data_IF_718850379885
#
_entry.id   IF_718850379885
#
_cell.length_a   1.000
_cell.length_b   1.000
_cell.length_c   1.000
_cell.angle_alpha   90.00
_cell.angle_beta   90.00
_cell.angle_gamma   90.00
#
_symmetry.space_group_name_H-M   'P 1'
#
loop_
_entity.id
_entity.type
_entity.pdbx_description
1 polymer ?
#
# COMPACT_ATOMS: atom_id res chain seq x y z
N UNK A 1 54.68 56.55 -6.13
CA UNK A 1 56.00 56.41 -6.26
C UNK A 1 56.13 54.48 -7.00
N UNK A 2 56.00 54.63 -8.25
CA UNK A 2 56.79 53.95 -9.39
C UNK A 2 57.89 53.47 -9.06
N UNK A 3 57.43 52.17 -10.30
CA UNK A 3 57.95 52.20 -11.69
C UNK A 3 57.28 50.35 -12.12
N UNK A 4 56.53 49.92 -12.75
CA UNK A 4 56.65 49.86 -14.15
C UNK A 4 58.03 49.40 -14.69
N UNK A 5 58.56 48.27 -15.64
CA UNK A 5 57.70 47.61 -16.79
C UNK A 5 58.44 46.07 -16.73
N UNK A 6 57.11 45.11 -17.00
CA UNK A 6 57.35 44.74 -18.20
C UNK A 6 58.09 43.19 -19.03
N UNK A 7 57.93 42.30 -19.08
CA UNK A 7 58.10 41.73 -20.46
C UNK A 7 57.58 39.92 -20.38
N UNK A 8 56.58 39.74 -21.32
CA UNK A 8 56.93 38.52 -22.07
C UNK A 8 57.97 37.55 -22.33
N UNK A 9 57.92 36.31 -22.14
CA UNK A 9 57.27 35.61 -23.05
C UNK A 9 57.24 33.88 -22.96
N UNK A 10 56.65 33.26 -22.74
CA UNK A 10 56.34 31.40 -23.43
C UNK A 10 57.88 30.72 -22.63
N UNK A 11 57.07 29.50 -22.30
CA UNK A 11 57.22 28.32 -22.45
C UNK A 11 55.99 27.36 -22.14
N UNK A 12 55.33 26.60 -22.43
CA UNK A 12 54.29 25.65 -22.17
C UNK A 12 55.19 24.09 -22.29
N UNK A 13 55.49 23.52 -21.27
CA UNK A 13 55.50 22.26 -20.82
C UNK A 13 54.30 21.29 -20.76
N UNK A 14 53.91 20.87 -21.31
CA UNK A 14 52.30 19.76 -21.24
C UNK A 14 53.79 18.49 -21.44
N UNK A 15 53.99 18.24 -19.59
CA UNK A 15 54.93 17.32 -19.07
C UNK A 15 54.03 15.91 -19.36
N UNK A 16 54.06 15.00 -20.33
CA UNK A 16 53.60 13.56 -20.52
C UNK A 16 54.42 12.76 -19.37
N UNK A 17 53.39 12.10 -19.23
CA UNK A 17 53.78 11.25 -17.84
C UNK A 17 52.18 10.14 -17.95
N UNK A 18 52.40 8.96 -18.24
CA UNK A 18 52.05 7.74 -18.48
C UNK A 18 50.40 6.98 -18.82
N UNK A 19 50.18 6.11 -19.89
CA UNK A 19 49.39 5.34 -19.74
C UNK A 19 49.41 4.06 -18.80
N UNK A 20 49.22 2.97 -18.72
CA UNK A 20 47.21 2.69 -19.08
C UNK A 20 46.67 2.14 -18.13
N UNK A 21 45.30 1.78 -18.34
CA UNK A 21 44.47 1.41 -18.03
C UNK A 21 42.79 1.05 -18.14
N UNK A 22 42.05 0.48 -18.70
CA UNK A 22 41.04 0.31 -19.04
C UNK A 22 40.01 0.48 -17.83
N UNK A 23 38.93 1.48 -17.56
CA UNK A 23 38.01 1.43 -16.65
C UNK A 23 36.71 1.01 -17.28
N UNK A 24 36.59 -0.02 -17.74
CA UNK A 24 34.74 -0.27 -17.93
C UNK A 24 34.33 0.25 -17.18
N UNK A 25 33.41 1.45 -17.14
CA UNK A 25 33.00 2.06 -16.68
C UNK A 25 30.98 1.99 -17.61
N UNK A 26 30.42 1.13 -17.69
CA UNK A 26 29.15 0.99 -18.30
C UNK A 26 28.60 2.24 -17.90
N UNK A 27 28.15 2.91 -18.89
CA UNK A 27 27.57 4.26 -18.98
C UNK A 27 26.15 3.45 -18.68
N UNK A 28 25.75 3.21 -17.76
CA UNK A 28 24.26 3.35 -17.54
C UNK A 28 24.11 4.82 -17.83
N UNK A 29 22.89 4.18 -18.98
CA UNK A 29 22.29 5.56 -19.72
C UNK A 29 21.00 6.25 -18.61
N UNK A 30 21.65 7.55 -17.93
CA UNK A 30 20.81 8.53 -16.99
C UNK A 30 19.82 9.01 -17.66
N UNK A 31 19.03 8.28 -18.79
CA UNK A 31 18.08 9.15 -19.42
C UNK A 31 16.57 8.32 -19.32
N UNK A 32 16.62 8.06 -17.92
CA UNK A 32 14.98 7.34 -17.95
C UNK A 32 14.66 8.00 -16.36
N UNK A 33 14.26 9.92 -16.33
CA UNK A 33 14.24 10.74 -15.79
C UNK A 33 12.54 11.64 -15.95
N UNK A 34 12.56 11.10 -17.09
CA UNK A 34 11.29 12.21 -17.01
C UNK A 34 9.82 11.35 -17.80
N UNK A 35 9.47 10.13 -17.62
CA UNK A 35 8.47 9.88 -17.89
C UNK A 35 7.27 9.72 -16.85
N UNK A 36 6.47 10.22 -16.06
CA UNK A 36 5.50 9.45 -15.33
C UNK A 36 5.30 8.05 -15.73
N UNK A 37 6.37 7.41 -14.39
CA UNK A 37 5.96 5.99 -14.64
C UNK A 37 4.46 5.40 -13.99
N UNK A 38 4.08 6.27 -13.96
CA UNK A 38 2.28 5.72 -13.64
C UNK A 38 1.80 5.91 -14.69
N UNK A 39 1.62 6.14 -15.85
CA UNK A 39 1.53 6.38 -17.09
C UNK A 39 1.27 5.29 -17.65
N UNK A 40 2.77 4.34 -17.95
CA UNK A 40 3.71 3.33 -18.94
C UNK A 40 2.63 2.23 -17.80
N UNK A 41 2.37 1.94 -16.75
CA UNK A 41 2.31 1.19 -15.89
C UNK A 41 0.60 0.56 -16.41
N UNK A 42 -0.05 1.90 -16.37
CA UNK A 42 -1.42 1.52 -16.46
C UNK A 42 -1.86 0.55 -18.22
N UNK A 43 -0.54 1.03 -19.03
CA UNK A 43 -1.05 0.76 -20.63
C UNK A 43 -0.30 -0.79 -20.53
N UNK A 44 1.04 -0.91 -19.47
CA UNK A 44 1.54 -2.35 -20.06
C UNK A 44 1.18 -3.45 -18.82
N UNK A 45 0.34 -3.05 -17.68
CA UNK A 45 0.00 -4.59 -16.89
C UNK A 45 -1.41 -5.16 -17.06
N UNK A 46 -1.43 -6.40 -17.81
CA UNK A 46 -2.80 -7.13 -17.76
C UNK A 46 -3.66 -7.16 -16.84
N UNK A 47 -5.02 -6.79 -17.38
CA UNK A 47 -6.13 -6.75 -15.95
C UNK A 47 -6.14 -7.63 -15.52
N UNK A 48 -5.97 -9.08 -15.50
CA UNK A 48 -5.89 -10.44 -14.57
C UNK A 48 -4.39 -9.81 -13.38
N UNK A 49 -3.59 -9.27 -14.03
CA UNK A 49 -2.15 -9.19 -13.15
C UNK A 49 -2.33 -8.39 -12.21
N UNK A 50 -2.97 -6.93 -12.46
CA UNK A 50 -3.48 -6.02 -11.47
C UNK A 50 -4.07 -6.25 -10.53
N UNK A 51 -4.71 -7.23 -9.99
CA UNK A 51 -4.92 -8.19 -8.82
C UNK A 51 -4.43 -8.80 -7.78
N UNK A 52 -3.49 -9.55 -8.75
CA UNK A 52 -2.49 -10.71 -8.28
C UNK A 52 -1.46 -9.95 -7.72
N UNK A 53 -1.26 -8.72 -8.04
CA UNK A 53 -0.10 -7.85 -8.19
C UNK A 53 -0.22 -7.10 -6.31
N UNK A 54 -1.41 -7.33 -5.79
CA UNK A 54 -1.64 -6.83 -4.36
C UNK A 54 -1.86 -8.02 -3.35
N UNK A 55 -1.12 -7.86 -2.44
CA UNK A 55 -0.97 -8.67 -1.51
C UNK A 55 -1.70 -8.02 -0.30
N UNK A 56 -3.12 -8.92 0.50
CA UNK A 56 -3.81 -8.11 1.03
C UNK A 56 -3.59 -9.17 2.84
N UNK A 57 -3.64 -8.43 4.05
CA UNK A 57 -3.18 -9.17 5.20
C UNK A 57 -4.03 -8.73 6.45
N UNK A 58 -4.61 -9.21 7.43
CA UNK A 58 -4.97 -9.02 8.70
C UNK A 58 -4.63 -9.59 9.36
N UNK A 59 -3.94 -8.72 10.78
CA UNK A 59 -3.26 -9.71 11.78
C UNK A 59 -3.79 -8.93 12.95
N UNK A 60 -3.74 -9.53 14.31
CA UNK A 60 -4.19 -9.50 15.31
C UNK A 60 -3.10 -9.71 16.70
N UNK A 61 -2.81 -8.42 17.48
CA UNK A 61 -1.95 -9.19 18.48
C UNK A 61 -2.42 -10.39 19.45
N UNK A 62 -3.42 -10.67 19.40
CA UNK A 62 -3.46 -11.61 20.10
C UNK A 62 -4.75 -12.29 19.34
N UNK A 63 -5.21 -13.75 19.71
CA UNK A 63 -6.02 -14.68 19.16
C UNK A 63 -7.29 -14.71 20.07
N UNK A 64 -7.33 -14.32 21.63
CA UNK A 64 -7.84 -14.41 22.42
C UNK A 64 -8.77 -13.07 22.98
N UNK A 65 -9.67 -12.76 23.36
CA UNK A 65 -9.97 -11.68 24.27
C UNK A 65 -11.31 -12.08 25.10
N UNK A 66 -11.40 -11.04 25.88
CA UNK A 66 -12.50 -11.01 26.96
C UNK A 66 -13.78 -10.32 26.61
N UNK A 67 -15.03 -10.32 26.56
CA UNK A 67 -15.87 -10.32 26.00
C UNK A 67 -16.07 -8.28 26.24
N UNK A 68 -16.49 -7.81 25.48
CA UNK A 68 -16.16 -6.15 25.50
C UNK A 68 -15.05 -5.78 25.80
N UNK A 69 -13.76 -6.37 25.52
CA UNK A 69 -12.38 -5.87 25.45
C UNK A 69 -12.58 -5.41 24.29
N UNK A 70 -11.44 -4.04 23.73
CA UNK A 70 -11.19 -3.98 22.25
C UNK A 70 -10.36 -4.81 21.81
N UNK A 71 -10.54 -4.87 20.35
CA UNK A 71 -9.96 -6.24 19.64
C UNK A 71 -8.88 -5.29 18.52
N UNK A 72 -7.93 -4.84 18.68
CA UNK A 72 -7.05 -4.44 17.93
C UNK A 72 -6.81 -5.34 16.38
N UNK A 73 -6.85 -4.49 15.09
CA UNK A 73 -6.20 -5.32 14.27
C UNK A 73 -5.78 -4.51 13.22
N UNK A 74 -4.26 -5.01 12.83
CA UNK A 74 -3.68 -4.56 11.42
C UNK A 74 -4.16 -5.00 10.41
N UNK A 75 -4.13 -3.77 9.19
CA UNK A 75 -4.54 -4.50 7.77
C UNK A 75 -2.98 -3.86 7.05
N UNK A 76 -3.04 -4.98 6.17
CA UNK A 76 -1.55 -4.43 5.23
C UNK A 76 -1.86 -4.84 3.90
N UNK A 77 -1.61 -3.86 2.80
CA UNK A 77 -2.15 -4.10 1.62
C UNK A 77 -0.59 -3.66 0.69
N UNK A 78 -0.08 -4.48 0.01
CA UNK A 78 1.61 -4.52 -0.48
C UNK A 78 1.31 -4.86 -1.82
N UNK A 79 1.86 -3.70 -2.53
CA UNK A 79 2.21 -4.32 -4.50
C UNK A 79 3.54 -4.81 -4.37
N UNK A 80 3.57 -6.27 -4.47
CA UNK A 80 4.72 -6.96 -4.25
C UNK A 80 5.62 -7.20 -5.95
N UNK A 81 5.12 -5.74 -6.90
CA UNK A 81 5.72 -6.08 -8.19
C UNK A 81 6.63 -4.95 -8.04
N UNK A 82 7.94 -4.89 -8.69
CA UNK A 82 8.44 -3.58 -8.77
C UNK A 82 8.26 -2.74 -9.79
N UNK A 83 7.00 -2.44 -9.59
CA UNK A 83 6.49 -1.31 -11.06
C UNK A 83 4.84 -1.18 -10.47
N UNK A 84 4.54 0.05 -10.44
CA UNK A 84 3.59 1.12 -9.89
C UNK A 84 2.46 0.61 -10.84
N UNK A 85 1.30 0.30 -9.66
CA UNK A 85 0.01 -0.88 -10.13
C UNK A 85 -1.31 0.44 -9.78
N UNK A 86 -2.27 0.51 -10.21
CA UNK A 86 -3.27 0.56 -9.47
C UNK A 86 -4.66 0.01 -9.84
N UNK A 87 -5.85 -0.78 -8.66
CA UNK A 87 -6.80 -1.09 -9.14
C UNK A 87 -7.89 -0.21 -9.08
N UNK A 88 -8.60 -0.76 -10.14
CA UNK A 88 -10.37 0.18 -10.02
C UNK A 88 -11.09 -0.50 -8.93
N UNK A 89 -11.41 0.44 -7.85
CA UNK A 89 -12.43 0.35 -6.83
C UNK A 89 -13.52 0.93 -7.18
N UNK A 90 -14.42 0.35 -6.52
CA UNK A 90 -15.61 0.74 -7.19
C UNK A 90 -16.48 1.75 -6.87
N UNK A 91 -15.91 1.67 -5.31
CA UNK A 91 -16.41 3.36 -4.44
C UNK A 91 -15.55 4.03 -4.05
N UNK A 92 -15.68 5.29 -3.59
CA UNK A 92 -14.76 5.93 -3.07
C UNK A 92 -14.08 5.27 -2.07
N UNK A 93 -14.40 4.30 -1.14
CA UNK A 93 -13.84 3.94 -0.12
C UNK A 93 -12.97 2.53 -0.86
N UNK A 94 -12.04 2.65 -0.43
CA UNK A 94 -10.81 1.87 -1.53
C UNK A 94 -10.95 0.05 -0.53
N UNK A 95 -11.38 0.43 0.58
CA UNK A 95 -10.92 -0.70 1.35
C UNK A 95 -12.76 -0.87 2.45
N UNK A 96 -12.75 -2.07 2.96
CA UNK A 96 -13.45 -2.38 3.75
C UNK A 96 -12.92 -3.47 4.80
N UNK A 97 -13.86 -3.65 5.61
CA UNK A 97 -14.06 -4.64 7.13
C UNK A 97 -15.17 -4.95 7.51
N UNK A 98 -15.46 -6.41 7.88
CA UNK A 98 -16.10 -6.56 8.66
C UNK A 98 -16.27 -7.78 9.62
N UNK A 99 -16.79 -8.14 10.57
CA UNK A 99 -16.54 -8.59 11.55
C UNK A 99 -17.96 -9.78 11.22
N UNK A 100 -17.76 -11.02 11.00
CA UNK A 100 -18.83 -12.16 10.73
C UNK A 100 -19.38 -11.58 9.81
N UNK A 101 -19.14 -10.99 8.48
CA UNK A 101 -19.66 -10.70 7.53
C UNK A 101 -20.26 -9.27 7.61
N UNK A 102 -20.60 -8.83 8.74
CA UNK A 102 -21.11 -7.00 8.95
C UNK A 102 -20.44 -6.03 9.13
N UNK A 103 -20.33 -4.96 7.97
CA UNK A 103 -19.53 -4.55 7.90
C UNK A 103 -19.00 -2.87 8.74
N UNK A 104 -17.70 -3.02 9.65
CA UNK A 104 -17.78 -2.32 10.32
C UNK A 104 -18.14 -2.73 11.65
N UNK A 105 -18.39 -4.16 12.10
CA UNK A 105 -19.38 -4.66 13.16
C UNK A 105 -20.55 -3.93 13.28
N UNK A 106 -21.46 -3.52 11.82
CA UNK A 106 -22.76 -3.21 12.02
C UNK A 106 -23.59 -3.56 11.40
N UNK A 107 -24.87 -3.89 11.95
CA UNK A 107 -26.03 -4.68 11.66
C UNK A 107 -27.02 -3.49 10.75
N UNK A 108 -26.82 -2.26 11.06
CA UNK A 108 -27.15 -0.56 10.63
C UNK A 108 -26.70 -1.02 8.99
N UNK A 109 -27.85 -0.91 7.99
CA UNK A 109 -27.04 -0.84 6.75
C UNK A 109 -26.48 0.57 6.28
N UNK A 110 -25.30 0.72 6.26
CA UNK A 110 -24.79 2.33 5.89
C UNK A 110 -25.36 2.98 4.88
N UNK A 111 -25.78 3.93 5.32
CA UNK A 111 -26.21 4.88 3.65
C UNK A 111 -25.27 4.77 2.58
N UNK A 112 -25.97 4.28 1.67
CA UNK A 112 -25.31 4.64 0.49
C UNK A 112 -24.39 5.40 0.02
N UNK A 113 -23.35 4.61 -0.62
CA UNK A 113 -21.56 4.80 -1.03
C UNK A 113 -22.01 5.42 -2.07
N UNK A 114 -21.69 6.80 -3.18
CA UNK A 114 -21.40 6.72 -4.11
C UNK A 114 -21.13 5.35 -4.77
N UNK A 115 -21.68 4.96 -6.22
CA UNK A 115 -21.00 3.80 -6.78
C UNK A 115 -20.18 5.08 -8.49
N UNK A 116 -19.37 5.47 -7.58
CA UNK A 116 -18.05 5.79 -8.70
C UNK A 116 -16.98 5.37 -8.77
N UNK A 117 -16.78 5.03 -9.82
CA UNK A 117 -15.19 4.13 -9.82
C UNK A 117 -14.19 5.45 -9.21
N UNK A 118 -12.79 4.64 -9.14
CA UNK A 118 -11.82 5.03 -8.82
C UNK A 118 -10.22 4.14 -9.32
N UNK A 119 -9.16 5.01 -8.89
CA UNK A 119 -8.40 4.07 -9.09
C UNK A 119 -7.66 4.22 -7.79
N UNK A 120 -7.21 2.81 -7.02
CA UNK A 120 -6.40 2.72 -6.08
C UNK A 120 -4.91 2.18 -6.07
N UNK A 121 -4.05 3.41 -5.45
CA UNK A 121 -2.72 3.38 -6.56
C UNK A 121 -1.85 3.08 -5.41
N UNK A 122 -1.08 2.22 -5.69
CA UNK A 122 -0.14 1.74 -5.24
C UNK A 122 1.76 2.04 -5.68
N UNK A 123 2.72 2.77 -5.46
CA UNK A 123 3.87 2.63 -6.09
C UNK A 123 4.41 1.45 -5.85
N UNK A 124 5.68 1.21 -6.98
CA UNK A 124 6.52 0.20 -6.63
C UNK A 124 7.30 -0.32 -5.30
N UNK A 125 6.70 -1.44 -4.62
CA UNK A 125 6.80 -2.03 -3.35
C UNK A 125 6.24 -1.53 -2.38
N UNK A 126 5.08 -0.54 -2.80
CA UNK A 126 4.47 0.35 -1.58
C UNK A 126 3.81 -0.76 -0.71
N UNK A 127 4.01 -1.00 0.14
CA UNK A 127 2.72 -1.28 1.35
C UNK A 127 2.10 -0.10 2.47
N UNK A 128 0.89 -0.01 1.97
CA UNK A 128 0.02 0.56 2.75
C UNK A 128 -0.20 -0.46 4.22
N UNK A 129 -0.31 0.41 5.61
CA UNK A 129 -0.67 -0.33 6.62
C UNK A 129 -1.70 0.72 7.45
N UNK A 130 -2.91 -0.13 7.95
CA UNK A 130 -3.65 0.81 8.66
C UNK A 130 -4.36 -0.11 10.33
N UNK A 131 -4.28 0.94 11.03
CA UNK A 131 -5.30 0.02 12.38
C UNK A 131 -6.04 0.74 12.81
N UNK A 132 -6.81 -0.37 12.88
CA UNK A 132 -8.45 -0.19 13.38
C UNK A 132 -8.22 -1.55 14.78
N UNK A 133 -9.63 -0.61 15.32
CA UNK A 133 -9.99 -1.73 16.47
C UNK A 133 -11.80 -2.12 16.69
N UNK A 134 -11.88 -2.91 16.84
CA UNK A 134 -13.47 -3.54 17.11
C UNK A 134 -13.67 -3.25 18.80
N UNK A 135 -14.69 -2.91 18.89
CA UNK A 135 -14.89 -2.60 20.25
C UNK A 135 -15.65 -4.25 21.07
N UNK A 136 -15.58 -4.76 19.93
CA UNK A 136 -16.10 -6.62 20.83
C UNK A 136 -17.40 -6.12 21.03
N UNK A 137 -18.59 -5.25 20.25
CA UNK A 137 -19.72 -5.31 19.72
C UNK A 137 -20.07 -4.74 18.66
N UNK A 138 -21.52 -5.36 18.60
CA UNK A 138 -22.40 -5.01 17.07
C UNK A 138 -22.96 -3.64 17.19
N UNK A 139 -23.27 -2.79 16.50
CA UNK A 139 -24.00 -1.73 16.10
C UNK A 139 -25.33 -2.25 15.09
N UNK A 140 -26.51 -2.44 16.54
CA UNK A 140 -27.95 -2.85 16.22
C UNK A 140 -28.76 -1.86 15.39
N UNK A 141 -28.48 -0.81 16.52
CA UNK A 141 -29.19 0.44 15.87
C UNK A 141 -28.45 1.78 16.04
N UNK A 142 -28.66 3.26 15.68
CA UNK A 142 -28.43 4.60 15.39
C UNK A 142 -27.10 4.53 16.86
N UNK A 143 -27.91 4.67 18.18
CA UNK A 143 -27.29 4.42 19.47
C UNK A 143 -27.50 3.51 20.15
N UNK A 144 -27.37 1.63 19.43
CA UNK A 144 -27.26 0.81 20.08
C UNK A 144 -26.74 -0.20 19.56
N UNK A 145 -25.54 -0.80 20.51
CA UNK A 145 -24.74 -1.88 20.45
C UNK A 145 -24.87 -2.82 21.35
N UNK A 146 -25.03 -4.18 20.69
CA UNK A 146 -24.89 -5.34 21.61
C UNK A 146 -23.56 -6.29 21.64
N UNK A 147 -22.97 -6.15 22.33
CA UNK A 147 -21.47 -7.07 23.05
C UNK A 147 -21.95 -8.59 22.30
N UNK A 148 -20.77 -8.73 21.70
CA UNK A 148 -20.50 -9.93 20.99
C UNK A 148 -20.59 -10.93 21.77
N UNK A 149 -21.46 -12.11 20.92
CA UNK A 149 -21.55 -13.60 21.86
C UNK A 149 -19.97 -14.24 22.05
N UNK A 150 -19.86 -15.06 23.21
CA UNK A 150 -18.60 -15.69 23.27
C UNK A 150 -18.49 -16.68 22.25
N UNK A 151 -17.12 -16.85 21.53
CA UNK A 151 -17.24 -18.00 20.99
C UNK A 151 -16.04 -17.26 19.40
N UNK A 152 -15.89 -18.27 18.35
CA UNK A 152 -15.57 -17.74 17.02
C UNK A 152 -15.78 -16.12 16.49
N UNK A 153 -15.26 -15.47 16.19
CA UNK A 153 -15.44 -14.48 15.24
C UNK A 153 -14.10 -14.50 14.30
N UNK A 154 -14.79 -13.98 12.45
CA UNK A 154 -13.93 -13.61 11.70
C UNK A 154 -14.04 -12.27 11.14
N UNK A 155 -12.95 -11.86 11.60
CA UNK A 155 -12.60 -10.19 10.62
C UNK A 155 -12.05 -10.41 9.72
N UNK A 156 -13.06 -10.05 8.30
CA UNK A 156 -12.60 -10.43 7.08
C UNK A 156 -12.11 -8.42 6.72
N UNK A 157 -11.46 -8.46 5.71
CA UNK A 157 -11.09 -6.90 5.60
C UNK A 157 -10.45 -7.26 3.64
N UNK A 158 -11.26 -6.62 2.88
CA UNK A 158 -11.67 -6.49 1.31
C UNK A 158 -11.09 -5.22 1.06
N UNK A 159 -10.53 -5.17 -0.15
CA UNK A 159 -10.43 -4.27 -1.31
C UNK A 159 -11.86 -3.99 -2.04
N UNK A 160 -11.90 -3.18 -2.00
CA UNK A 160 -13.17 -2.64 -3.12
C UNK A 160 -13.34 -2.79 -4.67
N UNK A 161 -12.76 -4.00 -4.75
CA UNK A 161 -12.76 -4.25 -6.30
C UNK A 161 -14.14 -5.34 -7.03
N UNK A 162 -14.14 -5.48 -8.16
CA UNK A 162 -14.97 -6.59 -8.39
C UNK A 162 -15.27 -7.87 -7.97
N UNK A 163 -15.32 -8.62 -7.49
CA UNK A 163 -15.01 -10.07 -6.50
C UNK A 163 -13.79 -9.72 -5.74
N UNK A 164 -13.52 -9.45 -4.83
CA UNK A 164 -12.27 -9.32 -4.31
C UNK A 164 -12.10 -10.85 -3.75
N UNK A 165 -12.58 -11.62 -3.54
CA UNK A 165 -12.30 -13.30 -2.78
C UNK A 165 -12.00 -13.83 -4.19
N UNK A 166 -12.41 -13.51 -5.41
CA UNK A 166 -12.19 -14.67 -6.38
C UNK A 166 -10.76 -13.73 -7.11
N UNK A 167 -10.22 -12.64 -6.65
CA UNK A 167 -8.78 -12.01 -7.29
C UNK A 167 -7.80 -12.25 -6.11
N UNK A 168 -8.07 -12.83 -4.79
CA UNK A 168 -7.17 -12.68 -3.74
C UNK A 168 -7.11 -11.58 -2.99
N UNK A 169 -8.34 -10.49 -2.92
CA UNK A 169 -7.98 -9.30 -2.22
C UNK A 169 -8.51 -9.06 -0.82
N UNK A 170 -8.80 -10.20 -0.59
CA UNK A 170 -9.70 -10.59 0.70
C UNK A 170 -8.26 -11.46 1.59
N UNK A 171 -8.53 -10.80 2.82
CA UNK A 171 -8.12 -11.57 4.26
C UNK A 171 -9.05 -11.87 5.07
N UNK A 172 -8.80 -12.72 6.09
CA UNK A 172 -9.89 -12.78 7.05
C UNK A 172 -8.93 -13.51 8.38
N UNK A 173 -8.81 -13.40 9.33
CA UNK A 173 -8.56 -13.59 10.94
C UNK A 173 -9.64 -13.92 11.58
N UNK A 174 -9.15 -14.77 12.38
CA UNK A 174 -10.69 -15.61 13.55
C UNK A 174 -9.57 -14.93 14.44
N UNK A 175 -10.67 -14.77 15.62
CA UNK A 175 -10.43 -14.45 17.05
C UNK A 175 -11.40 -15.21 17.46
N UNK A 176 -11.05 -15.16 19.26
CA UNK A 176 -11.84 -16.13 20.36
C UNK A 176 -12.11 -14.73 20.94
N UNK A 177 -13.92 -14.95 21.57
CA UNK A 177 -14.40 -14.39 22.95
C UNK A 177 -14.60 -14.95 23.78
N UNK A 178 -14.21 -14.68 24.90
CA UNK A 178 -14.15 -15.74 26.10
C UNK A 178 -15.05 -14.80 26.65
N UNK A 179 -15.91 -15.45 28.11
CA UNK A 179 -17.04 -15.32 28.66
C UNK A 179 -15.46 -14.61 29.99
N UNK A 180 -16.12 -13.92 30.37
CA UNK A 180 -15.33 -13.24 31.93
C UNK A 180 -15.13 -14.27 32.91
#
# INVERSE_FOLDING_TARGET
>A
MRRIYDSSALHRDDAETHAPRERNREARPQAMRSVPSGFLSKLFVPYWLRYRAVSVDVSTPDRTFEQGQRVPFTIRMRNELPIPITLPIESPLPWTWAVDGHPEASHVQRTTVPDERRGYHFDRGEAKEFTRHWSGSFRIARREWEPAAAGEHAISVAVNVANPADVGLEATTTIRIDED
#
